data_IF_080419591405
#
_entry.id   IF_080419591405
#
_cell.length_a   1.000
_cell.length_b   1.000
_cell.length_c   1.000
_cell.angle_alpha   90.00
_cell.angle_beta   90.00
_cell.angle_gamma   90.00
#
_symmetry.space_group_name_H-M   'P 1'
#
loop_
_entity.id
_entity.type
_entity.pdbx_description
1 polymer ?
#
# COMPACT_ATOMS: atom_id res chain seq x y z
N UNK A 1 37.74 -28.89 -8.67
CA UNK A 1 38.47 -28.17 -7.42
C UNK A 1 36.53 -27.50 -6.05
N UNK A 2 36.80 -28.56 -5.15
CA UNK A 2 35.61 -27.98 -4.08
C UNK A 2 34.51 -26.81 -4.70
N UNK A 3 33.83 -27.62 -4.14
CA UNK A 3 31.91 -27.22 -3.96
C UNK A 3 31.98 -26.35 -2.87
N UNK A 4 32.19 -24.78 -2.93
CA UNK A 4 31.64 -24.02 -1.44
C UNK A 4 30.44 -22.63 -2.12
N UNK A 5 29.59 -23.43 -1.97
CA UNK A 5 27.99 -22.85 -1.60
C UNK A 5 28.09 -21.83 -0.96
N UNK A 6 28.42 -20.12 -1.75
CA UNK A 6 28.58 -18.81 -1.93
C UNK A 6 27.12 -17.81 -1.34
N UNK A 7 25.94 -18.79 -1.74
CA UNK A 7 24.42 -18.60 -1.17
C UNK A 7 24.74 -19.06 0.51
N UNK A 8 24.24 -18.28 0.57
CA UNK A 8 23.68 -17.90 2.60
C UNK A 8 24.49 -18.31 3.69
N UNK A 9 25.57 -18.05 3.86
CA UNK A 9 26.10 -18.02 4.93
C UNK A 9 25.77 -16.41 5.76
N UNK A 10 24.51 -15.85 5.72
CA UNK A 10 23.89 -14.99 6.83
C UNK A 10 24.65 -15.23 7.99
N UNK A 11 25.38 -14.30 8.59
CA UNK A 11 26.09 -14.33 9.73
C UNK A 11 25.04 -14.47 10.92
N UNK A 12 24.75 -15.18 11.88
CA UNK A 12 24.28 -15.65 13.18
C UNK A 12 23.60 -14.40 13.70
N UNK A 13 24.55 -13.30 13.49
CA UNK A 13 23.84 -11.65 13.85
C UNK A 13 22.94 -11.52 13.04
N UNK A 14 22.85 -11.42 11.41
CA UNK A 14 22.33 -11.07 10.30
C UNK A 14 20.97 -12.08 10.98
N UNK A 15 20.75 -13.21 10.70
CA UNK A 15 19.74 -14.56 11.19
C UNK A 15 18.74 -13.42 12.15
N UNK A 16 19.38 -12.97 13.48
CA UNK A 16 18.96 -12.59 14.40
C UNK A 16 18.62 -11.48 14.51
N UNK A 17 18.88 -10.39 13.69
CA UNK A 17 18.51 -9.55 12.93
C UNK A 17 17.43 -9.46 12.52
N UNK A 18 16.92 -10.66 11.61
CA UNK A 18 16.49 -10.87 10.47
C UNK A 18 15.26 -11.09 11.44
N UNK A 19 15.35 -12.12 12.22
CA UNK A 19 14.32 -12.69 12.75
C UNK A 19 13.61 -11.89 13.73
N UNK A 20 13.89 -10.76 14.17
CA UNK A 20 13.51 -9.61 15.17
C UNK A 20 12.81 -8.89 14.02
N UNK A 21 13.47 -8.35 12.65
CA UNK A 21 12.40 -7.52 11.98
C UNK A 21 11.56 -7.93 11.21
N UNK A 22 11.24 -9.05 10.62
CA UNK A 22 10.43 -9.80 9.82
C UNK A 22 8.90 -9.36 10.20
N UNK A 23 8.69 -9.84 11.64
CA UNK A 23 7.34 -9.71 12.30
C UNK A 23 6.75 -8.21 12.22
N UNK A 24 7.67 -7.07 12.60
CA UNK A 24 7.60 -5.84 12.55
C UNK A 24 7.11 -5.45 11.27
N UNK A 25 8.06 -6.15 9.93
CA UNK A 25 7.84 -5.90 8.95
C UNK A 25 6.32 -6.10 8.00
N UNK A 26 5.88 -7.11 8.49
CA UNK A 26 4.84 -7.86 8.30
C UNK A 26 3.53 -7.03 9.19
N UNK A 27 3.72 -6.24 10.28
CA UNK A 27 2.68 -5.63 11.06
C UNK A 27 2.94 -4.48 10.02
N UNK A 28 3.88 -3.65 10.36
CA UNK A 28 3.83 -2.42 9.04
C UNK A 28 3.00 -2.91 7.52
N UNK A 29 3.46 -3.44 6.93
CA UNK A 29 2.78 -3.76 5.51
C UNK A 29 1.18 -4.28 6.00
N UNK A 30 0.53 -4.81 6.78
CA UNK A 30 -1.01 -4.63 7.07
C UNK A 30 -1.25 -3.46 7.42
N UNK A 31 -0.78 -2.87 8.23
CA UNK A 31 -1.20 -1.28 8.97
C UNK A 31 -0.79 -0.13 7.49
N UNK A 32 -0.27 -0.34 6.94
CA UNK A 32 0.06 0.54 5.61
C UNK A 32 -1.24 0.08 4.40
N UNK A 33 -1.33 -1.45 4.46
CA UNK A 33 -2.48 -1.67 3.27
C UNK A 33 -3.87 -1.18 4.10
N UNK A 34 -3.99 -1.34 5.64
CA UNK A 34 -5.19 -0.80 6.11
C UNK A 34 -5.32 0.83 5.95
N UNK A 35 -4.35 1.73 5.87
CA UNK A 35 -4.44 2.81 5.64
C UNK A 35 -4.34 3.18 4.31
N UNK A 36 -4.20 2.27 3.09
CA UNK A 36 -4.63 3.09 1.71
C UNK A 36 -5.95 2.47 1.74
N UNK A 37 -6.79 1.33 2.12
CA UNK A 37 -7.90 0.95 2.35
C UNK A 37 -8.58 1.85 2.86
N UNK A 38 -8.57 2.76 3.77
CA UNK A 38 -9.65 3.61 4.35
C UNK A 38 -9.44 4.92 3.77
N UNK A 39 -8.35 5.40 3.38
CA UNK A 39 -7.97 6.70 2.44
C UNK A 39 -9.08 6.47 1.10
N UNK A 40 -9.35 5.03 0.36
CA UNK A 40 -9.93 5.39 -0.65
C UNK A 40 -11.17 5.24 -0.22
N UNK A 41 -11.50 4.65 0.79
CA UNK A 41 -12.86 5.01 1.09
C UNK A 41 -13.45 6.02 1.59
N UNK A 42 -12.60 6.99 2.15
CA UNK A 42 -12.57 8.39 2.44
C UNK A 42 -12.73 8.87 0.99
N UNK A 43 -12.15 9.11 0.23
CA UNK A 43 -12.31 9.31 -0.60
C UNK A 43 -13.20 9.21 -1.82
N UNK A 44 -14.19 7.96 -1.77
CA UNK A 44 -15.37 7.89 -2.44
C UNK A 44 -16.32 8.63 -1.66
N UNK A 45 -16.31 8.50 -0.47
CA UNK A 45 -17.19 9.57 0.64
C UNK A 45 -17.52 10.85 -0.17
N UNK A 46 -16.33 11.78 0.13
CA UNK A 46 -16.06 12.92 0.09
C UNK A 46 -16.26 12.82 -1.84
N UNK A 47 -16.16 12.26 -2.54
CA UNK A 47 -17.26 12.10 -3.98
C UNK A 47 -18.47 11.80 -3.83
N UNK A 48 -18.99 10.73 -2.76
CA UNK A 48 -20.24 10.67 -2.77
C UNK A 48 -20.69 12.11 -2.15
N UNK A 49 -20.28 12.93 -1.69
CA UNK A 49 -20.64 14.26 -0.55
C UNK A 49 -20.45 15.07 -1.88
N UNK A 50 -19.61 15.43 -3.13
CA UNK A 50 -19.79 16.29 -4.06
C UNK A 50 -21.12 15.97 -4.98
N UNK A 51 -21.03 17.62 -5.35
CA UNK A 51 -22.56 17.68 -5.86
C UNK A 51 -22.26 17.45 -7.88
N UNK A 52 -23.04 16.95 -8.64
CA UNK A 52 -22.38 16.47 -9.71
C UNK A 52 -21.88 18.19 -10.46
N UNK A 53 -22.81 18.91 -10.12
CA UNK A 53 -22.45 20.48 -10.24
C UNK A 53 -20.59 20.46 -10.09
N UNK A 54 -20.36 20.54 -9.05
CA UNK A 54 -18.72 20.64 -8.72
C UNK A 54 -17.80 19.59 -9.34
N UNK A 55 -18.24 18.37 -9.95
CA UNK A 55 -17.83 17.80 -10.72
C UNK A 55 -18.12 18.26 -12.16
N UNK A 56 -18.98 18.91 -12.20
CA UNK A 56 -18.95 19.46 -13.74
C UNK A 56 -17.79 20.23 -13.92
N UNK A 57 -17.40 21.18 -12.92
CA UNK A 57 -16.82 22.81 -12.81
C UNK A 57 -15.62 21.79 -13.22
N UNK A 58 -14.96 20.88 -13.00
CA UNK A 58 -13.79 20.28 -12.54
C UNK A 58 -13.58 19.44 -13.62
N UNK A 59 -14.55 19.58 -14.74
CA UNK A 59 -14.39 19.09 -15.94
C UNK A 59 -14.55 17.61 -15.86
N UNK A 60 -15.06 16.96 -15.00
CA UNK A 60 -14.82 15.58 -14.67
C UNK A 60 -16.63 14.70 -14.53
N UNK A 61 -16.91 13.76 -14.95
CA UNK A 61 -17.98 13.41 -14.82
C UNK A 61 -17.53 12.03 -12.92
N UNK A 62 -18.66 11.60 -12.48
CA UNK A 62 -18.84 11.13 -11.38
C UNK A 62 -17.70 9.52 -11.51
N UNK A 63 -18.18 9.01 -13.00
CA UNK A 63 -18.11 7.81 -13.14
C UNK A 63 -16.20 7.96 -13.08
N UNK A 64 -15.73 9.26 -14.00
CA UNK A 64 -14.32 8.73 -14.02
C UNK A 64 -13.79 9.54 -12.73
N UNK A 65 -13.82 10.36 -12.41
CA UNK A 65 -14.13 10.87 -10.61
C UNK A 65 -13.46 9.30 -9.96
N UNK A 66 -14.87 8.41 -9.81
CA UNK A 66 -14.30 7.27 -8.69
C UNK A 66 -13.49 6.71 -9.47
N UNK A 67 -13.45 6.01 -10.82
CA UNK A 67 -11.56 5.30 -11.26
C UNK A 67 -10.75 6.05 -11.47
N UNK A 68 -10.65 6.79 -11.48
CA UNK A 68 -9.45 7.67 -10.79
C UNK A 68 -8.86 7.69 -9.25
N UNK A 69 -9.81 7.67 -8.26
CA UNK A 69 -9.89 6.88 -6.83
C UNK A 69 -9.27 5.43 -6.29
N UNK A 70 -10.15 4.83 -7.84
CA UNK A 70 -9.89 3.10 -7.43
C UNK A 70 -8.67 2.49 -8.18
N UNK A 71 -8.10 3.35 -9.15
CA UNK A 71 -7.20 2.94 -9.79
C UNK A 71 -5.60 4.16 -8.88
N UNK A 72 -5.64 4.62 -8.25
CA UNK A 72 -4.45 5.22 -7.61
C UNK A 72 -4.05 4.30 -6.61
#
# INVERSE_FOLDING_TARGET
MSTYNMNTMMTNREMALAFVRVPFQAVKDVFVAFAHAVSRAEQLETLNEMSDEDLAARGMTRAEAAQAILRS
#
